data_IF_449704399810
#
_entry.id   IF_449704399810
#
_cell.length_a   1.000
_cell.length_b   1.000
_cell.length_c   1.000
_cell.angle_alpha   90.00
_cell.angle_beta   90.00
_cell.angle_gamma   90.00
#
_symmetry.space_group_name_H-M   'P 1'
#
loop_
_entity.id
_entity.type
_entity.pdbx_description
1 polymer ?
#
# COMPACT_ATOMS: atom_id res chain seq x y z
N UNK A 1 -19.65 -31.20 -49.92
CA UNK A 1 -18.99 -30.30 -51.06
C UNK A 1 -20.00 -29.23 -50.37
N UNK A 2 -19.00 -28.66 -49.40
CA UNK A 2 -19.99 -27.54 -48.95
C UNK A 2 -18.98 -26.19 -49.03
N UNK A 3 -20.00 -25.11 -49.45
CA UNK A 3 -19.75 -23.73 -49.62
C UNK A 3 -19.65 -23.09 -48.38
N UNK A 4 -18.83 -22.27 -47.85
CA UNK A 4 -19.37 -21.38 -46.82
C UNK A 4 -19.96 -20.09 -47.04
N UNK A 5 -21.32 -19.72 -46.74
CA UNK A 5 -21.96 -18.61 -46.77
C UNK A 5 -21.21 -17.40 -45.76
N UNK A 6 -20.96 -16.24 -46.02
CA UNK A 6 -20.20 -14.88 -45.54
C UNK A 6 -20.91 -14.35 -44.99
N UNK A 7 -21.19 -13.60 -43.80
CA UNK A 7 -21.62 -13.32 -42.81
C UNK A 7 -21.97 -11.21 -43.50
N UNK A 8 -22.43 -10.57 -43.69
CA UNK A 8 -22.91 -9.25 -43.97
C UNK A 8 -22.09 -8.24 -42.71
N UNK A 9 -21.35 -6.82 -43.53
CA UNK A 9 -21.04 -6.00 -42.66
C UNK A 9 -22.13 -5.11 -42.75
N UNK A 10 -22.04 -4.29 -41.50
CA UNK A 10 -23.15 -3.24 -41.62
C UNK A 10 -21.82 -1.54 -41.14
N UNK A 11 -21.88 -1.06 -42.01
CA UNK A 11 -21.02 0.09 -41.29
C UNK A 11 -22.07 1.87 -41.75
N UNK A 12 -22.41 2.60 -40.43
CA UNK A 12 -23.33 3.58 -40.67
C UNK A 12 -23.07 4.63 -40.00
N UNK A 13 -22.90 5.49 -40.54
CA UNK A 13 -22.38 6.65 -39.86
C UNK A 13 -23.09 8.17 -39.62
N UNK A 14 -23.03 8.97 -39.18
CA UNK A 14 -24.11 10.14 -38.75
C UNK A 14 -23.19 11.31 -37.93
N UNK A 15 -23.15 12.54 -38.68
CA UNK A 15 -22.33 13.50 -38.31
C UNK A 15 -22.97 14.61 -37.35
N UNK A 16 -22.13 15.23 -36.38
CA UNK A 16 -22.06 16.73 -36.13
C UNK A 16 -23.20 17.50 -36.57
N UNK A 17 -23.74 18.33 -35.35
CA UNK A 17 -24.02 19.90 -35.48
C UNK A 17 -22.97 20.75 -34.53
N UNK A 18 -22.81 21.69 -35.08
CA UNK A 18 -21.76 22.40 -34.68
C UNK A 18 -23.01 23.84 -34.53
N UNK A 19 -23.68 25.05 -33.93
CA UNK A 19 -23.83 26.17 -33.68
C UNK A 19 -23.16 27.21 -33.23
N UNK A 20 -22.66 28.16 -34.27
CA UNK A 20 -21.48 29.79 -34.43
C UNK A 20 -22.53 30.88 -34.44
N UNK A 21 -22.82 31.53 -33.31
CA UNK A 21 -23.28 33.12 -33.69
C UNK A 21 -23.84 33.87 -32.86
N UNK A 22 -23.67 35.09 -32.25
CA UNK A 22 -22.85 35.93 -32.79
C UNK A 22 -22.55 37.03 -31.87
N UNK A 23 -21.62 38.03 -31.78
CA UNK A 23 -21.21 38.76 -31.01
C UNK A 23 -21.97 39.91 -31.13
N UNK A 24 -22.77 40.81 -30.02
CA UNK A 24 -22.84 42.74 -30.21
C UNK A 24 -22.39 43.11 -29.01
N UNK A 25 -21.58 43.82 -28.84
CA UNK A 25 -20.78 44.55 -27.89
C UNK A 25 -21.63 46.51 -27.85
N UNK A 26 -22.13 46.60 -26.53
CA UNK A 26 -21.63 48.08 -26.03
C UNK A 26 -23.04 48.82 -25.35
N UNK A 27 -23.37 49.20 -24.43
CA UNK A 27 -22.49 50.36 -23.64
C UNK A 27 -23.25 50.58 -22.02
N UNK A 28 -21.75 50.67 -21.13
CA UNK A 28 -22.17 51.54 -19.97
C UNK A 28 -23.81 51.39 -19.25
N UNK A 29 -23.15 51.56 -18.08
CA UNK A 29 -23.64 52.04 -16.78
C UNK A 29 -22.70 52.34 -15.44
N UNK A 30 -22.47 53.08 -15.06
CA UNK A 30 -21.37 53.17 -13.55
C UNK A 30 -21.71 52.92 -12.35
N UNK A 31 -21.27 52.52 -11.57
CA UNK A 31 -20.87 52.97 -10.42
C UNK A 31 -20.91 51.54 -8.71
N UNK A 32 -19.81 51.67 -8.07
CA UNK A 32 -20.09 51.70 -6.96
C UNK A 32 -18.48 51.34 -6.72
N UNK A 33 -17.39 51.65 -6.35
CA UNK A 33 -15.96 51.65 -5.96
C UNK A 33 -16.47 50.94 -4.62
N UNK A 34 -15.63 49.98 -4.27
CA UNK A 34 -15.11 49.42 -2.96
C UNK A 34 -13.81 49.41 -2.60
N UNK A 35 -13.45 50.15 -2.17
CA UNK A 35 -11.70 50.47 -1.43
C UNK A 35 -11.80 48.96 -0.97
N UNK A 36 -10.38 48.89 -1.93
CA UNK A 36 -9.40 47.94 -1.05
C UNK A 36 -8.98 48.21 -0.20
N UNK A 37 -8.46 47.92 0.92
CA UNK A 37 -7.85 48.61 2.06
C UNK A 37 -6.46 48.13 2.00
N UNK A 38 -5.60 49.09 1.88
CA UNK A 38 -3.99 48.65 1.82
C UNK A 38 -3.47 47.76 2.62
N UNK A 39 -2.92 46.55 2.23
CA UNK A 39 -2.13 45.36 2.54
C UNK A 39 -1.07 46.42 3.42
N UNK A 40 -0.86 45.35 4.99
CA UNK A 40 -0.01 46.03 5.72
C UNK A 40 1.24 45.80 5.02
N UNK A 41 1.87 46.65 4.79
CA UNK A 41 3.74 46.42 4.31
C UNK A 41 4.13 45.35 5.26
N UNK A 42 4.26 44.32 4.10
CA UNK A 42 5.20 43.30 4.52
C UNK A 42 6.55 43.88 5.01
N UNK A 43 6.41 43.47 6.43
CA UNK A 43 8.15 43.97 7.18
C UNK A 43 9.00 42.95 6.50
N UNK A 44 9.87 43.60 5.79
CA UNK A 44 10.83 42.94 5.18
C UNK A 44 11.69 41.75 6.31
N UNK A 45 11.87 40.29 5.71
CA UNK A 45 12.27 39.13 6.35
C UNK A 45 13.58 39.78 7.41
N UNK A 46 13.99 39.53 8.55
CA UNK A 46 14.88 39.83 9.08
C UNK A 46 16.12 38.88 8.66
N UNK A 47 16.90 40.07 7.92
CA UNK A 47 18.24 39.64 7.27
C UNK A 47 19.02 38.18 8.06
N UNK A 48 18.84 36.93 7.46
CA UNK A 48 19.45 35.71 8.09
C UNK A 48 20.88 36.17 8.13
N UNK A 49 20.99 35.70 9.82
CA UNK A 49 22.33 35.65 10.00
C UNK A 49 23.12 34.59 8.91
N UNK A 50 24.15 35.80 8.49
CA UNK A 50 25.20 35.03 7.41
C UNK A 50 25.91 33.57 7.91
N UNK A 51 24.82 32.38 7.20
CA UNK A 51 25.09 31.31 6.82
C UNK A 51 26.55 31.03 7.08
N UNK A 52 27.21 30.82 8.57
CA UNK A 52 29.31 30.91 8.50
C UNK A 52 29.16 29.69 7.32
N UNK A 53 30.29 30.59 6.29
CA UNK A 53 30.70 29.85 5.13
C UNK A 53 31.13 28.11 5.56
N UNK A 54 30.29 27.06 5.00
CA UNK A 54 30.17 25.87 5.38
C UNK A 54 31.59 24.94 4.68
N UNK A 55 32.64 24.78 5.38
CA UNK A 55 33.78 24.15 5.11
C UNK A 55 33.95 22.74 4.42
N UNK A 56 33.66 22.93 3.62
CA UNK A 56 33.88 21.32 2.16
C UNK A 56 34.45 20.80 2.79
N UNK A 57 35.49 20.73 3.22
CA UNK A 57 36.93 20.24 3.54
C UNK A 57 36.83 18.99 5.00
N UNK A 58 35.88 19.41 6.11
CA UNK A 58 35.58 18.71 6.52
C UNK A 58 34.80 17.15 5.90
N UNK A 59 34.82 16.28 6.93
CA UNK A 59 34.06 15.12 6.40
C UNK A 59 32.08 15.65 6.85
N UNK A 60 31.40 15.21 6.04
CA UNK A 60 29.89 15.14 6.01
C UNK A 60 29.71 14.24 7.61
N UNK A 61 29.11 15.29 8.47
CA UNK A 61 28.74 14.86 10.12
C UNK A 61 27.85 13.68 9.78
N UNK A 62 27.20 12.44 10.96
CA UNK A 62 26.37 11.47 11.04
C UNK A 62 25.09 12.80 11.10
N UNK A 63 23.83 12.19 10.73
CA UNK A 63 22.10 11.90 10.75
C UNK A 63 22.01 12.09 12.57
N UNK A 64 20.84 13.54 12.80
CA UNK A 64 20.33 13.04 14.11
C UNK A 64 19.36 12.52 14.52
N UNK A 65 19.21 11.85 15.49
CA UNK A 65 17.73 11.26 15.80
C UNK A 65 17.06 10.33 14.62
N UNK A 66 18.26 9.16 14.29
CA UNK A 66 17.39 8.29 13.23
C UNK A 66 16.59 7.46 14.20
N UNK A 67 15.33 7.45 13.77
CA UNK A 67 14.06 6.62 14.47
C UNK A 67 13.82 5.85 13.31
N UNK A 68 13.45 4.65 13.65
CA UNK A 68 12.72 3.72 13.08
C UNK A 68 11.45 2.89 13.32
N UNK A 69 10.50 3.31 13.07
CA UNK A 69 9.30 2.93 13.56
C UNK A 69 8.08 1.63 12.66
N UNK A 70 7.81 0.87 13.56
CA UNK A 70 6.81 -0.07 12.31
C UNK A 70 5.86 0.39 12.02
N UNK A 71 5.09 0.11 10.86
CA UNK A 71 4.12 0.61 10.30
C UNK A 71 3.46 -1.10 10.01
N UNK A 72 2.38 -1.11 10.05
CA UNK A 72 1.46 -2.23 10.06
C UNK A 72 0.34 -2.28 9.18
N UNK A 73 0.48 -2.79 7.89
CA UNK A 73 -1.01 -3.29 7.53
C UNK A 73 -1.27 -4.18 7.69
N UNK A 74 -3.00 -4.67 7.47
CA UNK A 74 -3.48 -6.17 7.42
C UNK A 74 -2.42 -7.11 6.59
N UNK A 75 -1.64 -7.06 5.62
CA UNK A 75 -1.14 -7.75 4.55
C UNK A 75 0.49 -7.77 4.52
N UNK A 76 1.14 -6.54 4.94
CA UNK A 76 2.48 -6.09 4.69
C UNK A 76 2.93 -5.42 5.91
N UNK A 77 4.11 -5.16 6.58
CA UNK A 77 4.75 -4.96 7.14
C UNK A 77 5.83 -3.61 6.40
N UNK A 78 5.93 -3.20 7.36
CA UNK A 78 6.60 -1.62 6.71
C UNK A 78 7.67 -0.94 7.87
N UNK A 79 8.82 -0.47 7.79
CA UNK A 79 9.34 0.63 8.93
C UNK A 79 9.39 1.77 8.42
N UNK A 80 8.67 2.62 8.64
CA UNK A 80 9.34 4.18 8.69
C UNK A 80 10.35 4.49 9.24
N UNK A 81 10.95 5.37 8.58
CA UNK A 81 12.26 5.48 9.50
C UNK A 81 12.42 7.13 9.05
N UNK A 82 12.70 8.32 10.17
CA UNK A 82 13.35 9.45 9.77
C UNK A 82 14.16 10.05 10.56
N UNK A 83 14.91 10.95 10.37
CA UNK A 83 15.75 11.39 10.95
C UNK A 83 16.43 13.08 10.61
N UNK A 84 17.48 12.93 11.19
CA UNK A 84 17.30 14.94 11.30
C UNK A 84 18.36 14.95 10.42
N UNK A 85 18.92 16.32 9.66
CA UNK A 85 20.16 16.38 8.72
C UNK A 85 21.34 16.70 9.67
N UNK A 86 22.19 16.26 9.56
CA UNK A 86 23.30 16.77 10.16
C UNK A 86 23.75 17.89 10.94
N UNK A 87 23.88 18.37 12.01
CA UNK A 87 24.85 19.35 12.39
C UNK A 87 25.84 20.44 11.89
N UNK A 88 25.12 21.41 11.30
CA UNK A 88 26.29 22.64 11.27
C UNK A 88 25.81 22.84 9.56
N UNK A 89 24.92 23.10 9.33
CA UNK A 89 24.23 24.21 8.44
C UNK A 89 24.56 23.65 6.80
N UNK A 90 24.95 22.39 6.42
CA UNK A 90 25.94 22.12 5.16
C UNK A 90 24.06 22.13 4.30
N UNK A 91 23.95 22.36 2.95
CA UNK A 91 23.45 21.65 1.92
C UNK A 91 23.39 20.49 1.84
N UNK A 92 22.48 19.23 2.41
CA UNK A 92 22.54 17.81 1.92
C UNK A 92 21.77 18.13 0.59
N UNK A 93 22.29 17.44 -0.28
CA UNK A 93 21.59 16.92 -1.96
C UNK A 93 20.74 15.43 -1.62
N UNK A 94 21.43 14.21 -0.50
CA UNK A 94 20.68 13.00 -0.38
C UNK A 94 21.15 12.67 0.62
N UNK A 95 20.81 11.60 0.59
CA UNK A 95 21.19 10.66 2.05
C UNK A 95 20.67 9.31 0.96
N UNK A 96 21.70 8.29 1.53
CA UNK A 96 21.61 6.92 1.63
C UNK A 96 21.51 6.06 2.74
N UNK A 97 20.04 5.12 2.30
CA UNK A 97 19.59 4.75 3.64
C UNK A 97 20.11 3.11 3.12
N UNK A 98 20.95 2.53 4.52
CA UNK A 98 21.26 1.14 3.97
C UNK A 98 20.29 0.29 5.13
N UNK A 99 19.93 -0.71 5.22
CA UNK A 99 19.34 -1.95 6.13
C UNK A 99 20.01 -2.90 5.63
N UNK A 100 19.89 -3.87 6.52
CA UNK A 100 20.21 -5.12 6.96
C UNK A 100 19.84 -5.87 7.90
N UNK A 101 19.69 -7.16 8.09
CA UNK A 101 19.19 -8.45 9.01
C UNK A 101 20.12 -8.91 9.91
N UNK A 102 21.41 -8.24 9.52
CA UNK A 102 22.65 -8.64 10.13
C UNK A 102 23.35 -7.45 10.98
N UNK A 103 22.95 -7.43 12.39
CA UNK A 103 23.43 -6.04 12.86
C UNK A 103 24.89 -5.16 12.86
N UNK A 104 25.98 -6.14 12.38
CA UNK A 104 26.81 -5.55 11.96
C UNK A 104 27.59 -5.12 10.40
N UNK A 105 26.36 -5.00 9.35
CA UNK A 105 26.68 -5.42 8.24
C UNK A 105 27.39 -3.67 7.77
N UNK A 106 28.18 -4.28 6.70
CA UNK A 106 28.86 -3.56 5.62
C UNK A 106 27.58 -2.58 4.41
N UNK A 107 27.68 -1.20 5.06
CA UNK A 107 27.16 -0.46 3.35
C UNK A 107 27.80 -0.75 2.11
N UNK A 108 27.37 -1.22 1.18
CA UNK A 108 27.67 -1.54 0.14
C UNK A 108 26.57 -1.50 -0.94
N UNK A 109 26.40 -1.59 -1.89
CA UNK A 109 25.75 -2.07 -2.89
C UNK A 109 24.58 -2.89 -2.59
N UNK A 110 24.88 -3.75 -1.64
CA UNK A 110 24.16 -4.74 -1.41
C UNK A 110 23.07 -4.54 -0.19
N UNK A 111 23.61 -3.74 0.53
CA UNK A 111 22.75 -3.08 1.92
C UNK A 111 21.99 -1.65 1.68
N UNK A 112 22.44 -1.10 0.21
CA UNK A 112 21.64 -0.18 0.15
C UNK A 112 20.29 -0.18 -0.78
N UNK A 113 19.28 0.44 0.51
CA UNK A 113 18.28 0.32 0.12
C UNK A 113 17.22 1.34 -0.92
N UNK A 114 17.68 2.56 -0.51
CA UNK A 114 17.44 4.02 -1.32
C UNK A 114 18.45 5.04 -1.11
N UNK A 115 18.06 5.87 -2.47
CA UNK A 115 18.79 7.14 -2.26
C UNK A 115 17.87 8.17 -1.91
N UNK A 116 17.30 8.54 -0.69
CA UNK A 116 16.30 9.26 0.03
C UNK A 116 16.80 11.04 -0.21
N UNK A 117 16.20 11.65 -0.98
CA UNK A 117 15.95 13.25 -1.03
C UNK A 117 15.66 14.11 -0.22
N UNK A 118 14.51 13.38 0.81
CA UNK A 118 14.32 13.95 2.09
C UNK A 118 14.58 13.03 3.64
N UNK A 119 14.66 13.78 4.05
CA UNK A 119 15.12 13.14 5.95
C UNK A 119 13.96 12.03 5.99
N UNK A 120 13.15 10.59 5.16
CA UNK A 120 12.38 10.33 5.40
C UNK A 120 12.45 9.01 4.62
N UNK A 121 12.07 8.01 5.17
CA UNK A 121 11.96 6.82 3.94
C UNK A 121 11.27 5.63 4.55
N UNK A 122 10.53 4.63 3.90
CA UNK A 122 9.37 3.81 4.41
C UNK A 122 9.84 2.69 3.61
N UNK A 123 10.46 1.63 3.88
CA UNK A 123 11.06 -0.10 3.82
C UNK A 123 9.94 -0.54 3.93
N UNK A 124 9.52 -1.04 2.48
CA UNK A 124 8.16 -2.11 2.31
C UNK A 124 8.27 -3.07 1.85
N UNK A 125 7.47 -3.94 1.36
CA UNK A 125 7.71 -5.24 1.26
C UNK A 125 8.63 -6.27 2.00
N UNK A 126 7.68 -5.99 3.22
CA UNK A 126 8.45 -6.63 4.34
C UNK A 126 7.63 -8.08 4.41
N UNK A 127 8.20 -8.79 4.40
CA UNK A 127 7.42 -9.82 4.15
C UNK A 127 6.84 -10.57 5.71
N UNK A 128 5.55 -11.62 5.19
CA UNK A 128 4.36 -11.94 6.72
C UNK A 128 5.29 -12.33 8.24
N UNK A 129 6.33 -12.59 7.88
CA UNK A 129 7.14 -12.77 9.04
C UNK A 129 7.86 -11.18 10.16
N UNK A 130 7.88 -12.19 11.03
CA UNK A 130 8.75 -11.08 12.63
C UNK A 130 9.99 -10.72 11.75
N UNK A 131 10.56 -9.80 11.60
CA UNK A 131 11.55 -9.38 11.31
C UNK A 131 12.32 -8.55 11.58
N UNK A 132 13.47 -8.71 12.31
CA UNK A 132 14.91 -7.33 12.76
C UNK A 132 15.55 -7.31 12.00
N UNK A 133 15.49 -5.55 11.93
CA UNK A 133 16.24 -4.56 10.67
C UNK A 133 17.08 -4.04 11.65
N UNK A 134 18.38 -3.53 10.79
CA UNK A 134 18.77 -2.63 11.17
C UNK A 134 19.20 -1.82 10.29
N UNK A 135 19.36 -0.31 10.81
CA UNK A 135 19.43 0.69 9.73
C UNK A 135 20.54 1.80 9.88
N UNK A 136 21.22 1.96 8.74
CA UNK A 136 22.13 2.96 8.83
C UNK A 136 21.75 3.94 7.61
N UNK A 137 22.08 5.69 7.79
CA UNK A 137 21.89 6.53 7.02
C UNK A 137 23.20 7.75 7.22
N UNK A 138 23.25 7.93 5.87
CA UNK A 138 24.67 8.29 5.41
C UNK A 138 24.09 9.69 4.61
N UNK A 139 24.76 10.66 4.82
CA UNK A 139 24.31 12.11 4.35
C UNK A 139 25.24 12.61 3.09
N UNK A 140 25.27 13.10 2.17
CA UNK A 140 25.45 13.33 1.34
C UNK A 140 25.38 14.86 0.54
N UNK A 141 26.51 15.51 1.03
CA UNK A 141 26.25 17.19 0.35
C UNK A 141 26.14 17.18 -0.74
N UNK A 142 25.90 18.75 -1.38
CA UNK A 142 25.66 19.23 -2.66
C UNK A 142 27.16 18.62 -3.45
N UNK A 143 28.27 18.90 -3.08
CA UNK A 143 29.59 18.62 -3.50
C UNK A 143 30.10 16.87 -4.07
N UNK A 144 29.00 16.53 -3.65
CA UNK A 144 29.59 14.76 -3.24
C UNK A 144 30.11 14.53 -2.12
N UNK A 145 30.54 14.61 -1.08
CA UNK A 145 30.77 14.53 -0.02
C UNK A 145 29.69 13.34 0.62
N UNK A 146 30.63 12.12 1.20
CA UNK A 146 29.69 11.43 1.85
C UNK A 146 30.13 11.16 3.60
N UNK A 147 29.08 11.47 4.16
CA UNK A 147 29.40 11.01 5.62
C UNK A 147 30.21 9.44 5.85
N UNK A 148 30.75 9.45 7.26
CA UNK A 148 31.12 8.25 7.32
C UNK A 148 30.15 7.24 7.95
N UNK A 149 30.24 6.02 7.68
CA UNK A 149 28.85 5.23 7.86
C UNK A 149 29.26 4.24 9.79
N UNK A 150 30.63 4.37 9.91
CA UNK A 150 31.09 3.85 11.24
C UNK A 150 30.72 5.43 12.52
N UNK A 151 30.37 5.98 12.39
CA UNK A 151 30.03 7.50 12.61
C UNK A 151 28.40 7.68 12.79
N UNK A 152 27.67 7.37 11.71
CA UNK A 152 25.98 7.10 11.20
C UNK A 152 25.54 6.42 12.88
N UNK A 153 24.24 7.00 13.04
CA UNK A 153 23.60 6.14 13.96
C UNK A 153 23.02 5.00 13.58
N UNK A 154 23.16 3.72 14.30
CA UNK A 154 22.04 2.23 14.12
C UNK A 154 20.77 2.75 14.82
N UNK A 155 20.11 1.87 14.07
CA UNK A 155 18.46 2.52 14.51
C UNK A 155 17.94 1.02 14.31
N UNK A 156 17.42 0.10 14.99
CA UNK A 156 17.13 -1.35 14.78
C UNK A 156 15.75 -1.26 15.31
N UNK A 157 14.95 -2.12 14.86
CA UNK A 157 13.45 -2.17 14.88
C UNK A 157 13.11 -4.36 14.33
N UNK A 158 11.88 -4.36 15.44
CA UNK A 158 11.23 -5.93 14.88
C UNK A 158 10.35 -5.61 14.20
N UNK A 159 9.94 -5.95 13.11
CA UNK A 159 8.57 -6.25 12.76
C UNK A 159 7.78 -7.29 13.48
N UNK A 160 6.29 -6.70 13.85
CA UNK A 160 5.77 -8.50 14.31
C UNK A 160 5.24 -9.04 13.43
N UNK A 161 5.19 -9.23 12.30
CA UNK A 161 5.02 -9.73 11.48
C UNK A 161 3.16 -9.87 11.13
N UNK A 162 3.30 -10.59 9.59
CA UNK A 162 1.70 -10.29 9.33
C UNK A 162 0.50 -10.85 10.39
N UNK A 163 -0.42 -10.23 10.82
CA UNK A 163 -1.58 -10.77 11.34
C UNK A 163 -1.93 -12.40 10.89
N UNK A 164 -2.45 -12.02 9.68
CA UNK A 164 -2.30 -13.57 8.83
C UNK A 164 -0.99 -13.81 7.99
N UNK A 165 -0.68 -15.27 8.58
CA UNK A 165 0.66 -15.98 8.29
C UNK A 165 0.36 -16.85 7.26
N UNK A 166 -0.80 -17.74 6.62
CA UNK A 166 -1.03 -18.71 5.74
C UNK A 166 -2.68 -18.84 4.97
N UNK A 167 -2.67 -18.88 3.86
CA UNK A 167 -3.42 -19.08 3.27
C UNK A 167 -3.38 -20.46 2.55
N UNK A 168 -4.51 -21.16 2.56
CA UNK A 168 -4.96 -22.43 1.82
C UNK A 168 -6.58 -22.23 1.56
N UNK A 169 -7.15 -23.06 0.38
CA UNK A 169 -7.88 -23.01 -0.60
C UNK A 169 -8.38 -24.70 -0.97
N UNK A 170 -9.68 -24.76 -1.39
CA UNK A 170 -10.12 -26.08 -2.15
C UNK A 170 -9.30 -26.31 -3.39
N UNK A 171 -8.90 -25.41 -4.07
CA UNK A 171 -7.85 -25.62 -5.54
C UNK A 171 -7.40 -24.41 -5.73
N UNK A 172 -6.40 -24.16 -7.09
CA UNK A 172 -6.13 -23.04 -7.47
C UNK A 172 -6.06 -23.39 -8.95
N UNK A 173 -6.84 -22.36 -10.09
CA UNK A 173 -6.32 -22.43 -11.43
C UNK A 173 -4.99 -22.82 -11.96
N UNK A 174 -4.47 -22.41 -11.63
CA UNK A 174 -2.95 -22.50 -11.82
C UNK A 174 -1.83 -22.50 -10.72
N UNK A 175 -0.30 -22.69 -10.80
CA UNK A 175 0.76 -22.01 -10.04
C UNK A 175 0.33 -20.64 -9.42
N UNK A 176 0.25 -19.88 -10.66
CA UNK A 176 0.18 -18.51 -10.92
C UNK A 176 -0.85 -18.13 -10.16
N UNK A 177 -2.03 -18.41 -9.56
CA UNK A 177 -2.99 -18.05 -8.76
C UNK A 177 -3.32 -18.95 -7.52
N UNK A 178 -1.77 -18.77 -6.64
CA UNK A 178 -1.99 -19.70 -5.65
C UNK A 178 -2.23 -19.02 -4.16
N UNK A 179 -3.12 -19.66 -3.39
CA UNK A 179 -3.64 -19.04 -2.60
C UNK A 179 -2.73 -17.79 -1.52
N UNK A 180 -1.59 -17.77 -1.37
CA UNK A 180 -0.89 -17.08 -0.60
C UNK A 180 -1.16 -15.79 -1.26
N UNK A 181 -0.97 -15.71 -2.35
CA UNK A 181 -1.51 -14.42 -3.04
C UNK A 181 -2.47 -13.34 -2.63
N UNK A 182 -3.08 -14.18 -1.63
CA UNK A 182 -4.35 -13.29 -1.10
C UNK A 182 -3.71 -12.42 0.25
N UNK A 183 -2.65 -13.12 0.50
CA UNK A 183 -2.03 -12.03 1.84
C UNK A 183 -0.33 -11.28 1.87
N UNK A 184 -0.46 -11.16 0.60
CA UNK A 184 0.95 -10.77 0.12
C UNK A 184 1.33 -9.23 -0.34
N UNK A 185 -0.46 -8.78 0.23
CA UNK A 185 -0.34 -7.25 0.03
C UNK A 185 -0.29 -6.64 -1.39
N UNK A 186 -0.27 -7.35 -2.41
CA UNK A 186 -0.63 -6.96 -3.60
C UNK A 186 -2.07 -6.70 -4.60
N UNK A 187 -2.22 -5.86 -4.77
CA UNK A 187 -3.81 -6.03 -5.43
C UNK A 187 -3.82 -6.09 -6.68
N UNK A 188 -2.24 -5.83 -7.43
CA UNK A 188 -2.08 -6.95 -8.69
C UNK A 188 -1.99 -8.65 -8.72
N UNK A 189 -2.01 -9.07 -7.82
CA UNK A 189 -1.66 -10.60 -7.39
C UNK A 189 -2.93 -11.07 -6.73
N UNK A 190 -3.31 -12.57 -7.28
CA UNK A 190 -4.81 -12.78 -6.79
C UNK A 190 -4.71 -14.16 -6.42
N UNK A 191 -5.42 -14.81 -5.92
CA UNK A 191 -5.77 -16.28 -5.86
C UNK A 191 -6.60 -16.25 -6.61
N UNK A 192 -6.82 -17.28 -7.62
CA UNK A 192 -7.98 -18.03 -8.36
C UNK A 192 -8.38 -19.41 -8.60
N UNK A 193 -9.34 -19.28 -7.80
CA UNK A 193 -10.36 -21.51 -7.90
C UNK A 193 -10.55 -21.73 -9.24
N UNK A 194 -10.52 -22.78 -8.95
CA UNK A 194 -11.40 -23.78 -10.71
C UNK A 194 -12.21 -23.27 -10.85
N UNK A 195 -13.14 -23.66 -12.06
CA UNK A 195 -14.21 -23.07 -12.57
C UNK A 195 -15.20 -23.63 -12.02
N UNK A 196 -15.57 -24.24 -10.60
CA UNK A 196 -16.89 -24.68 -9.91
C UNK A 196 -17.39 -23.97 -8.89
N UNK A 197 -18.66 -24.21 -8.75
CA UNK A 197 -18.70 -23.70 -7.38
C UNK A 197 -18.70 -24.67 -5.90
N UNK A 198 -18.70 -24.13 -4.72
CA UNK A 198 -18.52 -24.92 -3.74
C UNK A 198 -16.96 -24.34 -3.44
N UNK A 199 -15.90 -23.80 -4.17
CA UNK A 199 -14.95 -23.44 -3.32
C UNK A 199 -14.43 -22.62 -2.36
N UNK A 200 -13.42 -22.67 -1.93
CA UNK A 200 -13.38 -21.95 -0.37
C UNK A 200 -11.37 -21.74 -0.56
N UNK A 201 -11.50 -20.40 -0.08
CA UNK A 201 -10.08 -19.98 0.50
C UNK A 201 -9.99 -19.48 2.12
N UNK A 202 -9.72 -20.25 2.93
CA UNK A 202 -9.24 -19.74 4.40
C UNK A 202 -7.69 -19.40 4.60
N UNK A 203 -7.67 -17.83 5.55
CA UNK A 203 -6.68 -17.81 6.05
C UNK A 203 -6.05 -18.52 7.91
N UNK A 204 -5.05 -18.19 8.12
CA UNK A 204 -4.64 -18.75 9.38
C UNK A 204 -4.14 -17.44 10.40
N UNK A 205 -4.56 -17.34 11.36
CA UNK A 205 -4.19 -16.09 12.41
C UNK A 205 -2.42 -16.64 12.86
N UNK A 206 -2.07 -16.01 13.11
CA UNK A 206 -0.33 -15.53 13.70
C UNK A 206 -1.10 -16.01 15.35
N UNK A 207 -2.52 -15.80 15.66
CA UNK A 207 -2.87 -15.39 16.81
C UNK A 207 -4.27 -15.98 16.84
N UNK A 208 -5.30 -16.73 18.04
CA UNK A 208 -6.21 -16.29 17.65
C UNK A 208 -6.95 -14.89 18.47
N UNK A 209 -7.69 -15.13 18.25
CA UNK A 209 -8.86 -13.66 18.28
C UNK A 209 -10.27 -14.18 18.58
N UNK A 210 -11.16 -13.40 19.77
CA UNK A 210 -12.41 -13.56 19.63
C UNK A 210 -13.31 -12.42 19.13
N UNK A 211 -12.62 -11.55 18.17
CA UNK A 211 -13.42 -10.83 17.60
C UNK A 211 -12.19 -9.43 16.60
N UNK A 212 -12.45 -9.34 15.43
CA UNK A 212 -11.60 -8.96 14.13
C UNK A 212 -13.08 -8.00 13.22
N UNK A 213 -11.95 -7.73 12.31
CA UNK A 213 -12.59 -7.25 11.10
C UNK A 213 -12.10 -8.11 9.86
N UNK A 214 -12.69 -8.78 8.83
CA UNK A 214 -12.57 -9.41 7.65
C UNK A 214 -12.77 -8.55 6.68
N UNK A 215 -11.81 -8.17 5.69
CA UNK A 215 -12.14 -7.48 3.78
C UNK A 215 -11.54 -8.14 3.02
N UNK A 216 -12.72 -8.79 2.18
CA UNK A 216 -12.15 -9.42 0.95
C UNK A 216 -12.29 -7.99 -0.02
N UNK A 217 -10.98 -8.34 -0.71
CA UNK A 217 -10.57 -7.37 -2.21
C UNK A 217 -11.17 -8.50 -3.30
N UNK A 218 -12.19 -8.45 -3.91
CA UNK A 218 -12.27 -9.42 -5.28
C UNK A 218 -11.59 -8.97 -6.36
N UNK A 219 -11.21 -10.22 -7.07
CA UNK A 219 -11.28 -9.72 -8.65
C UNK A 219 -12.25 -9.82 -9.42
N UNK A 220 -12.74 -9.04 -10.48
CA UNK A 220 -14.37 -9.33 -11.21
C UNK A 220 -14.88 -10.73 -11.23
N UNK A 221 -14.19 -11.35 -11.20
CA UNK A 221 -14.71 -12.98 -10.84
C UNK A 221 -15.21 -13.27 -9.23
N UNK A 222 -15.96 -12.54 -9.02
CA UNK A 222 -16.07 -12.83 -7.56
C UNK A 222 -17.20 -13.50 -7.24
N UNK A 223 -17.40 -14.03 -5.88
CA UNK A 223 -19.07 -14.40 -5.27
C UNK A 223 -20.10 -13.89 -5.27
N UNK A 224 -20.87 -14.28 -5.87
CA UNK A 224 -22.43 -13.92 -5.99
C UNK A 224 -23.00 -13.84 -4.61
N UNK A 225 -22.54 -15.43 -4.34
CA UNK A 225 -23.60 -16.06 -3.00
C UNK A 225 -21.85 -16.52 -1.95
N UNK A 226 -22.03 -16.23 -1.20
CA UNK A 226 -20.82 -17.00 -0.33
C UNK A 226 -21.01 -16.59 1.61
N UNK A 227 -20.40 -17.71 1.80
CA UNK A 227 -20.75 -17.73 3.65
C UNK A 227 -19.13 -17.61 4.09
N UNK A 228 -19.02 -16.38 5.17
CA UNK A 228 -17.82 -16.36 5.92
C UNK A 228 -18.19 -16.99 6.74
N UNK A 229 -16.89 -17.88 7.54
CA UNK A 229 -16.74 -18.99 8.64
C UNK A 229 -15.23 -18.09 9.72
N UNK A 230 -15.57 -18.82 10.62
CA UNK A 230 -14.68 -18.93 11.23
C UNK A 230 -14.64 -20.50 11.97
N UNK A 231 -13.14 -20.75 12.62
CA UNK A 231 -13.15 -21.94 12.90
C UNK A 231 -11.42 -21.62 13.83
N UNK A 232 -11.53 -22.35 15.12
CA UNK A 232 -10.19 -22.12 15.80
C UNK A 232 -9.47 -23.26 15.48
N UNK A 233 -9.65 -23.93 14.32
CA UNK A 233 -8.89 -25.32 14.61
C UNK A 233 -8.67 -25.69 12.96
N UNK A 234 -9.43 -25.26 12.31
CA UNK A 234 -9.37 -25.01 10.42
C UNK A 234 -10.36 -26.08 10.24
N UNK A 235 -10.87 -27.09 11.16
CA UNK A 235 -11.91 -28.41 10.58
C UNK A 235 -13.16 -28.26 10.93
N UNK A 236 -13.43 -27.28 12.32
CA UNK A 236 -14.52 -27.23 13.15
C UNK A 236 -15.10 -25.55 12.55
N UNK A 237 -15.88 -25.59 12.01
CA UNK A 237 -16.47 -23.90 11.06
C UNK A 237 -17.44 -23.67 11.76
N UNK A 238 -17.72 -22.44 11.89
CA UNK A 238 -18.89 -21.50 12.43
C UNK A 238 -19.52 -20.78 11.24
N UNK A 239 -20.56 -20.37 10.81
CA UNK A 239 -20.87 -19.20 9.93
C UNK A 239 -21.07 -17.95 10.58
N UNK A 240 -20.42 -17.39 10.29
CA UNK A 240 -20.65 -15.91 10.99
C UNK A 240 -21.44 -14.89 10.25
N UNK A 241 -21.16 -14.78 8.79
CA UNK A 241 -22.02 -13.81 7.95
C UNK A 241 -22.38 -14.99 6.37
N UNK A 242 -23.18 -15.23 5.88
CA UNK A 242 -23.82 -15.16 4.46
C UNK A 242 -24.34 -13.92 3.57
N UNK A 243 -23.07 -13.86 2.76
CA UNK A 243 -23.82 -13.43 1.34
C UNK A 243 -24.40 -13.30 0.61
N UNK A 244 -25.60 -13.27 0.22
CA UNK A 244 -26.27 -13.70 -1.09
C UNK A 244 -26.51 -12.69 -1.98
N UNK A 245 -26.46 -12.53 -3.54
CA UNK A 245 -27.10 -11.98 -4.56
C UNK A 245 -26.05 -10.73 -4.73
N UNK A 246 -24.64 -10.96 -4.56
CA UNK A 246 -23.90 -9.68 -4.55
C UNK A 246 -24.07 -9.55 -6.56
N UNK A 247 -23.88 -8.65 -6.83
CA UNK A 247 -23.64 -7.76 -7.97
C UNK A 247 -22.77 -7.30 -8.85
N UNK A 248 -21.84 -6.84 -7.86
CA UNK A 248 -20.18 -6.56 -7.90
C UNK A 248 -19.48 -6.66 -7.27
N UNK A 249 -17.62 -6.24 -7.95
CA UNK A 249 -16.45 -6.94 -7.13
C UNK A 249 -16.40 -5.66 -6.16
N UNK A 250 -16.92 -5.06 -5.96
CA UNK A 250 -16.31 -4.32 -4.15
C UNK A 250 -16.52 -4.74 -3.29
N UNK A 251 -15.73 -3.78 -2.74
CA UNK A 251 -14.40 -4.61 -1.44
C UNK A 251 -15.68 -5.10 -0.76
N UNK A 252 -15.74 -5.83 0.08
CA UNK A 252 -16.39 -6.35 1.57
C UNK A 252 -16.12 -6.60 2.74
N UNK A 253 -16.48 -5.85 3.57
CA UNK A 253 -15.72 -5.74 5.01
C UNK A 253 -17.28 -5.62 6.21
N UNK A 254 -16.65 -6.94 6.91
CA UNK A 254 -17.34 -7.32 8.24
C UNK A 254 -16.76 -7.53 9.05
N UNK A 255 -16.99 -7.10 10.19
CA UNK A 255 -17.12 -6.82 11.55
C UNK A 255 -17.39 -8.63 12.20
N UNK A 256 -16.65 -9.41 12.93
CA UNK A 256 -16.65 -10.75 13.48
C UNK A 256 -16.65 -10.85 14.96
N UNK A 257 -17.37 -10.98 15.50
CA UNK A 257 -18.07 -11.24 16.86
C UNK A 257 -18.82 -12.19 17.53
N UNK A 258 -18.61 -12.62 18.67
CA UNK A 258 -19.78 -13.42 19.49
C UNK A 258 -19.32 -15.01 19.04
N UNK A 259 -18.77 -15.32 18.18
CA UNK A 259 -18.20 -16.84 17.42
C UNK A 259 -17.49 -17.93 18.29
N UNK A 260 -16.82 -16.98 19.50
CA UNK A 260 -15.68 -17.36 20.61
C UNK A 260 -14.69 -17.05 19.52
N UNK A 261 -13.51 -17.88 20.28
CA UNK A 261 -12.12 -17.74 20.13
C UNK A 261 -11.78 -18.50 18.62
N UNK A 262 -11.28 -17.70 17.59
CA UNK A 262 -11.27 -18.54 16.12
C UNK A 262 -9.70 -18.10 15.64
N UNK A 263 -8.77 -18.91 15.03
CA UNK A 263 -7.49 -18.73 14.36
C UNK A 263 -7.89 -18.81 12.94
N UNK A 264 -8.70 -19.22 12.02
CA UNK A 264 -9.08 -19.86 10.93
C UNK A 264 -10.05 -18.83 10.72
N UNK A 265 -9.97 -18.18 9.40
CA UNK A 265 -11.01 -17.56 8.76
C UNK A 265 -11.00 -18.05 6.89
N UNK A 266 -12.12 -18.41 6.81
CA UNK A 266 -12.80 -18.54 5.49
C UNK A 266 -14.04 -18.09 4.79
N UNK A 267 -14.00 -18.05 3.17
CA UNK A 267 -14.10 -17.29 2.77
C UNK A 267 -14.99 -18.43 2.02
N UNK A 268 -15.91 -19.40 1.56
CA UNK A 268 -16.75 -20.42 1.01
C UNK A 268 -18.25 -19.83 0.23
N UNK A 269 -17.34 -20.25 -0.86
CA UNK A 269 -18.29 -19.47 -2.28
C UNK A 269 -19.43 -20.34 -3.04
N UNK A 270 -20.58 -20.23 -2.96
CA UNK A 270 -21.77 -20.73 -2.89
C UNK A 270 -22.12 -20.46 -4.27
N UNK A 271 -22.24 -19.70 -4.86
CA UNK A 271 -22.61 -19.10 -6.14
C UNK A 271 -21.39 -18.41 -7.03
N UNK A 272 -20.90 -18.79 -7.95
CA UNK A 272 -20.24 -18.14 -8.65
C UNK A 272 -20.56 -16.68 -9.62
N UNK A 273 -20.32 -15.44 -9.79
CA UNK A 273 -20.91 -14.29 -10.29
C UNK A 273 -20.90 -14.35 -11.29
N UNK A 274 -19.93 -15.21 -12.03
CA UNK A 274 -19.13 -15.26 -13.77
C UNK A 274 -18.92 -16.97 -14.06
N UNK A 275 -18.70 -16.95 -15.40
CA UNK A 275 -18.46 -18.25 -15.83
C UNK A 275 -17.33 -18.92 -15.39
N UNK A 276 -16.19 -17.53 -14.78
CA UNK A 276 -14.48 -18.39 -13.73
C UNK A 276 -14.92 -18.21 -12.73
N UNK A 277 -14.01 -19.47 -11.88
CA UNK A 277 -14.28 -19.34 -10.64
C UNK A 277 -14.11 -18.10 -9.50
N UNK A 278 -13.63 -18.59 -8.53
CA UNK A 278 -13.61 -17.66 -7.27
C UNK A 278 -12.01 -16.64 -7.63
N UNK A 279 -12.14 -15.48 -7.49
CA UNK A 279 -10.74 -14.80 -7.14
C UNK A 279 -10.98 -13.54 -6.69
N UNK A 280 -9.64 -13.23 -5.64
CA UNK A 280 -9.68 -12.62 -4.66
C UNK A 280 -8.28 -12.08 -4.68
N UNK A 281 -8.08 -10.74 -4.78
CA UNK A 281 -6.76 -9.85 -4.73
C UNK A 281 -6.30 -10.08 -3.41
N UNK A 282 -7.06 -10.16 -2.30
CA UNK A 282 -6.53 -9.91 -1.01
C UNK A 282 -7.54 -10.25 0.36
N UNK A 283 -7.08 -10.93 1.03
CA UNK A 283 -8.30 -11.57 2.40
C UNK A 283 -7.35 -11.02 3.56
N UNK A 284 -8.01 -10.17 4.35
CA UNK A 284 -7.72 -9.54 5.49
C UNK A 284 -7.94 -9.74 6.56
N UNK A 285 -7.54 -10.06 7.72
CA UNK A 285 -8.39 -9.93 8.82
C UNK A 285 -7.18 -9.37 9.60
N UNK A 286 -7.92 -8.62 10.83
CA UNK A 286 -7.41 -7.65 11.65
C UNK A 286 -8.07 -7.82 13.44
N UNK A 287 -7.38 -7.70 14.30
CA UNK A 287 -7.77 -7.93 15.64
C UNK A 287 -8.44 -6.76 15.86
N UNK A 288 -9.77 -7.03 16.42
CA UNK A 288 -10.32 -5.34 17.64
C UNK A 288 -9.41 -4.59 18.42
N UNK A 289 -9.26 -3.97 18.42
CA UNK A 289 -8.81 -3.29 19.92
C UNK A 289 -10.00 -3.18 21.28
#
# INVERSE_FOLDING_TARGET
METPQQAPRDEGTTRRLFSKRAVTAVAASAGAAVAFGAAPASAAPAAAAPHGKANYRKPVGPVCELRAETTATPALQSVQLEWDPPAGGRVIDHYLVHGSQEQGFTADAGTLLTKAPTSDFTHTGLGPQAQTWHYRVVAVDAAGNIGSIDTAPLASVTTAGAFVVAATASSQYSPAYAPHLVVDGSKNTRWAAAYTDDEWIQVELARPITSGRVELHWQGAYARDYDLLVSPDGESWTTVRSVRGKSDDSVDEFAVSGAGEFRYVRMHGVTRATKWGYSIWEFWVRPSS
#
